data_IF_970912157391
#
_entry.id   IF_970912157391
#
_cell.length_a   1.000
_cell.length_b   1.000
_cell.length_c   1.000
_cell.angle_alpha   90.00
_cell.angle_beta   90.00
_cell.angle_gamma   90.00
#
_symmetry.space_group_name_H-M   'P 1'
#
loop_
_entity.id
_entity.type
_entity.pdbx_description
1 polymer ?
#
# COMPACT_ATOMS: atom_id res chain seq x y z
N UNK A 1 -5.51 -0.64 -9.72
CA UNK A 1 -6.29 -1.92 -9.23
C UNK A 1 -6.66 -1.49 -8.29
N UNK A 2 -8.65 -1.92 -7.81
CA UNK A 2 -9.05 -1.55 -6.75
C UNK A 2 -9.87 -3.01 -6.85
N UNK A 3 -10.06 -3.16 -5.08
CA UNK A 3 -10.39 -4.50 -4.60
C UNK A 3 -10.89 -3.82 -3.17
N UNK A 4 -11.97 -4.90 -2.59
CA UNK A 4 -12.61 -4.91 -1.29
C UNK A 4 -11.63 -5.91 -0.28
N UNK A 5 -11.08 -6.36 -0.51
CA UNK A 5 -9.87 -7.40 0.27
C UNK A 5 -9.05 -6.56 1.14
N UNK A 6 -8.50 -6.38 1.91
CA UNK A 6 -7.83 -5.51 3.19
C UNK A 6 -6.56 -5.58 2.47
N UNK A 7 -5.90 -7.11 1.82
CA UNK A 7 -4.66 -7.52 1.09
C UNK A 7 -4.71 -6.79 -0.30
N UNK A 8 -5.21 -6.56 -0.65
CA UNK A 8 -5.27 -5.67 -2.02
C UNK A 8 -4.19 -4.96 -2.25
N UNK A 9 -4.18 -4.11 -1.52
CA UNK A 9 -2.67 -3.19 -1.35
C UNK A 9 -1.42 -3.62 -2.30
N UNK A 10 -1.24 -5.09 -1.68
CA UNK A 10 -0.19 -5.76 -1.73
C UNK A 10 0.02 -5.67 -3.24
N UNK A 11 -1.01 -6.02 -3.80
CA UNK A 11 -0.70 -6.26 -5.70
C UNK A 11 0.21 -5.01 -6.34
N UNK A 12 0.55 -3.85 -5.32
CA UNK A 12 1.74 -2.83 -5.94
C UNK A 12 2.86 -3.61 -5.61
N UNK A 13 3.06 -4.57 -4.91
CA UNK A 13 4.17 -5.52 -5.77
C UNK A 13 4.75 -5.62 -7.11
N UNK A 14 3.81 -5.76 -7.53
CA UNK A 14 3.32 -6.21 -9.41
C UNK A 14 3.46 -4.73 -9.99
N UNK A 15 3.80 -4.02 -9.59
CA UNK A 15 4.62 -2.68 -10.34
C UNK A 15 2.81 -2.01 -10.54
N UNK A 16 1.60 -1.87 -9.84
CA UNK A 16 0.20 -1.41 -9.97
C UNK A 16 0.09 -0.45 -9.16
N UNK A 17 -0.78 0.70 -8.64
CA UNK A 17 -0.90 1.28 -8.13
C UNK A 17 -2.52 0.56 -7.57
N UNK A 18 -2.42 0.00 -6.50
CA UNK A 18 -3.19 -0.78 -5.93
C UNK A 18 -4.23 -0.58 -4.47
N UNK A 19 -5.91 0.00 -4.31
CA UNK A 19 -6.46 0.55 -4.00
C UNK A 19 -7.41 -0.48 -3.08
N UNK A 20 -7.40 -0.49 -2.04
CA UNK A 20 -8.58 -0.95 -1.40
C UNK A 20 -9.31 -0.06 -0.96
N UNK A 21 -10.89 -0.45 -1.30
CA UNK A 21 -12.17 0.54 -1.11
C UNK A 21 -13.26 -0.38 -0.47
N UNK A 22 -14.13 0.43 0.13
CA UNK A 22 -15.68 0.24 0.43
C UNK A 22 -16.04 -1.21 -0.57
N UNK A 23 -17.26 -1.65 -0.54
CA UNK A 23 -17.88 -2.24 -1.25
C UNK A 23 -18.91 -1.30 -1.70
N UNK A 24 -19.40 -0.53 -1.37
CA UNK A 24 -20.18 0.33 -2.01
C UNK A 24 -19.69 1.12 -3.57
N UNK A 25 -18.25 1.78 -3.23
CA UNK A 25 -17.49 2.04 -4.33
C UNK A 25 -17.13 0.96 -5.18
N UNK A 26 -16.74 -0.20 -5.08
CA UNK A 26 -16.32 -1.54 -5.88
C UNK A 26 -18.01 -1.83 -6.75
N UNK A 27 -19.00 -1.03 -6.04
CA UNK A 27 -20.58 -1.33 -6.58
C UNK A 27 -20.52 -0.77 -7.63
N UNK A 28 -20.25 1.04 -7.34
CA UNK A 28 -20.07 1.96 -8.13
C UNK A 28 -19.42 2.01 -9.34
N UNK A 29 -17.93 1.38 -9.10
CA UNK A 29 -16.81 1.25 -10.04
C UNK A 29 -17.31 -0.39 -11.03
N UNK A 30 -17.86 -1.32 -10.62
CA UNK A 30 -18.42 -2.19 -11.10
C UNK A 30 -19.66 -1.82 -12.34
N UNK A 31 -20.38 -1.04 -11.92
CA UNK A 31 -21.48 -0.24 -12.97
C UNK A 31 -21.19 0.98 -13.70
N UNK A 32 -19.83 1.01 -14.06
CA UNK A 32 -18.65 2.21 -14.53
C UNK A 32 -19.16 3.27 -14.33
N UNK A 33 -19.30 3.89 -13.29
CA UNK A 33 -19.67 5.03 -12.63
C UNK A 33 -17.90 5.22 -12.10
N UNK A 34 -17.68 7.20 -12.43
CA UNK A 34 -16.12 7.07 -11.81
C UNK A 34 -16.37 7.12 -10.53
N UNK A 35 -15.05 6.60 -9.78
CA UNK A 35 -15.03 6.82 -8.90
C UNK A 35 -13.49 7.86 -8.52
N UNK A 36 -14.54 8.87 -7.59
CA UNK A 36 -13.57 9.84 -7.50
C UNK A 36 -12.47 9.51 -6.24
N UNK A 37 -11.43 9.96 -6.16
CA UNK A 37 -10.41 9.77 -5.12
C UNK A 37 -9.57 11.16 -5.09
N UNK A 38 -9.33 11.69 -3.32
CA UNK A 38 -8.43 12.90 -3.47
C UNK A 38 -7.28 12.35 -4.05
N UNK A 39 -6.27 13.28 -5.04
CA UNK A 39 -5.11 13.10 -4.80
C UNK A 39 -4.23 12.30 -3.48
N UNK A 40 -3.80 11.28 -3.61
CA UNK A 40 -2.83 11.02 -2.54
C UNK A 40 -1.83 11.60 -2.38
N UNK A 41 -1.40 12.22 -0.79
CA UNK A 41 0.33 12.16 -1.01
C UNK A 41 1.18 11.00 -0.99
N UNK A 42 1.91 10.88 -1.38
CA UNK A 42 3.27 9.97 -1.45
C UNK A 42 4.19 9.79 -0.29
N UNK A 43 4.44 9.14 0.27
CA UNK A 43 5.33 8.52 1.42
C UNK A 43 6.40 7.55 0.76
N UNK A 44 7.63 8.08 1.06
CA UNK A 44 8.60 7.45 0.16
C UNK A 44 9.41 6.67 1.40
N UNK A 45 9.72 5.02 1.72
CA UNK A 45 9.86 3.92 2.53
C UNK A 45 11.45 3.46 1.45
N UNK A 46 12.78 3.72 2.37
CA UNK A 46 13.79 2.99 2.13
C UNK A 46 14.06 2.15 2.70
N UNK A 47 14.31 1.15 2.66
CA UNK A 47 14.69 -0.18 3.07
C UNK A 47 16.17 -0.46 3.19
N UNK A 48 17.16 -0.42 3.86
CA UNK A 48 18.34 -0.71 3.54
C UNK A 48 19.21 -1.81 4.70
N UNK A 49 19.97 -2.29 4.26
CA UNK A 49 20.38 -3.56 4.92
C UNK A 49 19.57 -4.70 4.58
N UNK A 50 19.59 -5.73 5.34
CA UNK A 50 19.34 -6.95 4.82
C UNK A 50 18.14 -7.48 6.10
N UNK A 51 17.57 -8.54 5.85
CA UNK A 51 17.37 -9.19 6.88
C UNK A 51 17.62 -10.31 7.24
N UNK A 52 18.09 -10.50 8.62
CA UNK A 52 18.63 -11.77 9.54
C UNK A 52 17.94 -12.44 10.01
N UNK A 53 18.35 -13.55 10.87
CA UNK A 53 17.75 -14.21 11.70
C UNK A 53 16.29 -14.95 11.60
N UNK A 54 15.65 -14.48 12.35
CA UNK A 54 14.11 -15.06 12.11
C UNK A 54 13.13 -13.87 11.63
N UNK A 55 13.87 -12.91 11.44
CA UNK A 55 12.78 -11.27 10.50
C UNK A 55 12.49 -12.11 9.35
N UNK A 56 11.11 -11.67 9.32
CA UNK A 56 10.07 -12.05 8.15
C UNK A 56 10.04 -10.36 7.60
N UNK A 57 9.11 -10.57 6.25
CA UNK A 57 9.08 -8.86 5.24
C UNK A 57 7.37 -8.89 6.34
N UNK A 58 6.94 -9.34 6.97
CA UNK A 58 5.74 -8.95 8.00
C UNK A 58 5.67 -8.15 8.98
N UNK A 59 7.70 -8.21 9.20
CA UNK A 59 8.31 -7.54 10.37
C UNK A 59 8.27 -5.82 10.09
N UNK A 60 8.78 -6.11 8.76
CA UNK A 60 8.94 -4.51 8.24
C UNK A 60 7.74 -3.61 7.64
N UNK A 61 6.73 -4.55 7.52
CA UNK A 61 5.58 -4.05 7.35
C UNK A 61 5.13 -3.69 8.47
N UNK A 62 4.77 -4.31 9.79
CA UNK A 62 4.85 -3.85 11.25
C UNK A 62 4.92 -2.63 11.99
N UNK A 63 6.98 -2.73 11.79
CA UNK A 63 7.47 -1.41 11.93
C UNK A 63 7.07 -0.22 11.08
N UNK A 64 6.84 -0.25 9.88
CA UNK A 64 6.57 0.86 8.94
C UNK A 64 5.17 1.07 9.41
N UNK A 65 4.08 0.34 9.72
CA UNK A 65 2.89 1.04 10.28
C UNK A 65 2.85 0.92 11.65
N UNK A 66 3.88 0.89 12.70
CA UNK A 66 3.97 1.32 13.65
C UNK A 66 4.86 2.65 13.84
N UNK A 67 5.08 3.13 12.82
CA UNK A 67 6.32 4.55 12.87
C UNK A 67 4.98 5.60 12.10
N UNK A 68 4.18 4.95 10.96
CA UNK A 68 3.32 6.21 10.39
C UNK A 68 2.55 6.47 11.49
N UNK A 69 1.70 4.83 12.14
CA UNK A 69 0.33 5.25 12.87
C UNK A 69 -1.09 4.96 11.51
N UNK A 70 -2.20 4.40 11.73
CA UNK A 70 -3.42 3.99 11.39
C UNK A 70 -3.29 5.74 10.76
N UNK A 71 -3.35 7.04 11.49
CA UNK A 71 -3.80 7.91 11.46
C UNK A 71 -2.61 8.94 10.35
N UNK A 72 -1.11 8.62 10.12
CA UNK A 72 -0.30 8.72 9.35
C UNK A 72 0.10 7.93 8.23
N UNK A 73 -1.16 6.68 7.44
CA UNK A 73 -0.91 6.08 6.57
C UNK A 73 -2.20 6.54 5.57
N UNK A 74 -3.32 6.82 6.49
CA UNK A 74 -4.51 7.27 5.86
C UNK A 74 -4.70 8.26 4.54
N UNK A 75 -5.23 8.19 3.34
CA UNK A 75 -5.06 8.99 2.40
C UNK A 75 -3.65 9.37 1.61
N UNK A 76 -2.86 7.98 1.83
CA UNK A 76 -1.30 8.02 1.35
C UNK A 76 -0.96 6.90 0.44
N UNK A 77 -0.39 7.17 -0.37
CA UNK A 77 0.55 5.80 -1.49
C UNK A 77 1.70 5.92 -0.51
N UNK A 78 2.35 4.77 -0.27
CA UNK A 78 3.42 4.33 0.42
C UNK A 78 4.33 3.50 -1.12
N UNK A 79 5.38 4.32 -1.09
CA UNK A 79 6.66 3.74 -2.41
C UNK A 79 7.83 3.11 -1.09
N UNK A 80 7.81 1.70 -1.07
CA UNK A 80 8.52 0.90 -0.55
C UNK A 80 9.93 0.76 -1.84
N UNK A 81 11.36 1.50 -1.51
CA UNK A 81 11.91 0.90 -2.31
C UNK A 81 13.08 -0.18 -1.23
N UNK A 82 14.26 -0.63 -1.60
CA UNK A 82 15.26 -1.72 -1.18
C UNK A 82 16.26 -1.67 -2.36
N UNK A 83 17.31 -1.19 -1.09
CA UNK A 83 18.97 -0.90 -1.66
C UNK A 83 19.64 -1.99 -3.27
N UNK A 84 18.98 -2.63 -3.05
CA UNK A 84 19.47 -4.21 -3.50
C UNK A 84 18.79 -4.40 -4.40
N UNK A 85 19.14 -3.72 -5.90
CA UNK A 85 17.62 -4.31 -7.03
C UNK A 85 16.69 -3.98 -6.80
N UNK A 86 16.22 -3.35 -7.85
CA UNK A 86 14.80 -2.95 -8.61
C UNK A 86 13.34 -3.68 -8.02
N UNK A 87 13.23 -3.91 -6.86
CA UNK A 87 11.57 -4.02 -6.78
C UNK A 87 10.67 -3.07 -6.07
N UNK A 88 10.08 -2.35 -7.35
CA UNK A 88 8.91 -1.26 -6.94
C UNK A 88 8.07 -2.59 -5.84
N UNK A 89 7.90 -2.08 -4.64
CA UNK A 89 6.78 -2.77 -4.10
C UNK A 89 5.91 -1.51 -3.92
N UNK A 90 5.18 -1.04 -4.74
CA UNK A 90 4.15 0.35 -4.41
C UNK A 90 2.97 -0.29 -3.54
N UNK A 91 3.48 -0.68 -2.19
CA UNK A 91 1.95 -0.70 -1.05
C UNK A 91 0.90 0.44 -0.84
N UNK A 92 0.05 0.47 -1.71
CA UNK A 92 -1.03 1.60 -1.24
C UNK A 92 -1.91 1.11 0.16
N UNK A 93 -1.57 1.69 1.02
CA UNK A 93 -2.35 1.72 2.16
C UNK A 93 -3.38 2.68 2.36
N UNK A 94 -4.43 2.14 2.23
CA UNK A 94 -5.60 2.97 2.43
C UNK A 94 -6.10 2.87 3.15
N UNK A 95 -6.37 3.06 4.42
CA UNK A 95 -7.44 2.20 5.36
C UNK A 95 -8.80 3.42 5.63
N UNK A 96 -9.88 3.04 5.22
CA UNK A 96 -10.79 3.96 5.51
C UNK A 96 -11.04 3.30 6.88
#
# INVERSE_FOLDING_TARGET
>A
MIGTDSHTVNAGGLGVVAIGVGGADACDVMAGLPWELKFPKLIGVKLTGKLSGWTSAKDVILKVSGILTVKGGTDKILWISIDRGMYLSCSSFMMT
#
